data_IF_819397498280
#
_entry.id   IF_819397498280
#
_cell.length_a   1.000
_cell.length_b   1.000
_cell.length_c   1.000
_cell.angle_alpha   90.00
_cell.angle_beta   90.00
_cell.angle_gamma   90.00
#
_symmetry.space_group_name_H-M   'P 1'
#
loop_
_entity.id
_entity.type
_entity.pdbx_description
1 polymer ?
#
# COMPACT_ATOMS: atom_id res chain seq x y z
N UNK A 1 40.08 14.60 -8.32
CA UNK A 1 39.51 14.76 -6.49
C UNK A 1 38.09 14.73 -6.61
N UNK A 2 37.90 13.44 -6.01
CA UNK A 2 36.05 13.30 -5.11
C UNK A 2 36.40 11.75 -4.72
N UNK A 3 36.62 11.33 -3.85
CA UNK A 3 36.50 10.44 -3.14
C UNK A 3 36.86 9.98 -1.77
N UNK A 4 36.48 10.54 -1.32
CA UNK A 4 36.83 10.63 0.58
C UNK A 4 35.93 11.04 1.30
N UNK A 5 34.58 11.37 1.18
CA UNK A 5 33.27 11.69 2.04
C UNK A 5 32.36 10.98 2.56
N UNK A 6 32.90 9.42 2.05
CA UNK A 6 31.49 8.64 3.00
C UNK A 6 31.90 7.58 3.77
N UNK A 7 33.36 7.53 4.08
CA UNK A 7 33.59 6.92 5.64
C UNK A 7 33.15 7.51 6.94
N UNK A 8 33.44 8.64 6.75
CA UNK A 8 33.23 9.37 8.28
C UNK A 8 31.62 8.85 8.39
N UNK A 9 31.11 9.20 7.49
CA UNK A 9 29.45 9.25 8.63
C UNK A 9 29.13 7.99 8.97
N UNK A 10 29.77 7.01 8.41
CA UNK A 10 29.53 5.54 8.85
C UNK A 10 30.32 5.06 10.14
N UNK A 11 31.23 5.81 10.05
CA UNK A 11 31.90 5.59 11.62
C UNK A 11 31.84 6.34 12.59
N UNK A 12 30.72 7.49 12.42
CA UNK A 12 30.42 8.82 13.35
C UNK A 12 29.33 8.14 13.55
N UNK A 13 28.23 7.41 12.74
CA UNK A 13 27.13 6.99 13.22
C UNK A 13 27.00 5.51 14.27
N UNK A 14 28.38 4.60 13.59
CA UNK A 14 28.49 3.66 14.74
C UNK A 14 29.01 3.52 15.70
N UNK A 15 29.92 4.96 15.72
CA UNK A 15 30.72 4.76 17.18
C UNK A 15 28.73 5.89 18.30
N UNK A 16 28.29 6.65 17.61
CA UNK A 16 27.23 7.17 18.25
C UNK A 16 26.32 6.44 18.90
N UNK A 17 26.12 5.29 18.04
CA UNK A 17 25.17 3.68 18.29
C UNK A 17 26.14 3.04 19.44
N UNK A 18 27.11 3.05 18.91
CA UNK A 18 27.68 2.35 20.32
C UNK A 18 27.98 2.67 21.44
N UNK A 19 27.90 4.40 21.72
CA UNK A 19 27.75 4.94 22.60
C UNK A 19 26.46 4.90 23.57
N UNK A 20 25.51 5.16 22.87
CA UNK A 20 23.99 5.13 22.84
C UNK A 20 23.86 3.83 23.82
N UNK A 21 24.18 2.52 23.10
CA UNK A 21 23.79 1.53 23.71
C UNK A 21 24.85 0.96 24.69
N UNK A 22 26.02 1.47 25.41
CA UNK A 22 26.28 1.61 26.26
C UNK A 22 26.04 2.42 27.48
N UNK A 23 25.54 4.18 26.90
CA UNK A 23 24.69 4.16 28.12
C UNK A 23 23.64 3.97 28.47
N UNK A 24 22.67 3.03 27.44
CA UNK A 24 21.25 2.20 27.68
C UNK A 24 21.92 0.86 28.93
N UNK A 25 22.69 0.69 28.79
CA UNK A 25 23.80 -0.76 29.90
C UNK A 25 24.01 0.01 30.69
N UNK A 26 24.52 1.22 30.82
CA UNK A 26 25.10 2.04 32.40
C UNK A 26 23.53 2.24 32.79
N UNK A 27 22.96 2.90 31.96
CA UNK A 27 21.47 2.86 32.75
C UNK A 27 20.95 2.06 33.65
N UNK A 28 20.85 0.71 32.92
CA UNK A 28 20.19 -0.31 33.32
C UNK A 28 20.97 -1.21 34.44
N UNK A 29 21.86 -0.66 34.22
CA UNK A 29 22.98 -0.71 35.74
C UNK A 29 23.12 -0.05 36.85
N UNK A 30 22.48 1.15 36.88
CA UNK A 30 22.40 2.47 37.87
C UNK A 30 20.92 2.04 38.02
N UNK A 31 19.85 1.43 37.66
CA UNK A 31 18.63 1.43 37.73
C UNK A 31 18.71 -0.28 38.63
N UNK A 32 19.59 -0.84 38.78
CA UNK A 32 19.87 -2.34 39.30
C UNK A 32 21.07 -2.17 40.66
N UNK A 33 21.51 -0.74 40.33
CA UNK A 33 22.22 -0.73 41.89
C UNK A 33 21.82 -0.42 43.35
N UNK A 34 20.73 -0.95 43.52
CA UNK A 34 20.38 -0.83 45.09
C UNK A 34 21.32 -0.57 46.06
N UNK A 35 21.29 1.25 46.56
CA UNK A 35 22.54 1.59 47.18
C UNK A 35 22.05 0.57 48.65
N UNK A 36 23.05 -0.34 48.65
CA UNK A 36 23.33 -0.63 50.07
C UNK A 36 23.80 0.40 50.63
N UNK A 37 23.44 1.99 51.45
CA UNK A 37 23.92 2.80 52.09
C UNK A 37 24.22 1.59 53.54
N UNK A 38 25.36 0.98 53.84
CA UNK A 38 25.76 0.93 55.31
C UNK A 38 26.20 2.18 55.87
N UNK A 39 24.43 2.65 56.19
CA UNK A 39 24.10 3.12 57.48
C UNK A 39 24.58 2.27 58.73
N UNK A 40 25.82 2.14 59.51
CA UNK A 40 25.85 1.53 60.82
C UNK A 40 24.35 2.11 62.24
N UNK A 41 23.17 2.14 61.81
CA UNK A 41 22.14 2.51 62.32
C UNK A 41 22.41 1.61 64.05
N UNK A 42 23.51 2.38 64.82
CA UNK A 42 23.60 2.31 66.45
C UNK A 42 21.83 2.64 66.83
N UNK A 43 20.80 2.40 66.81
CA UNK A 43 19.79 2.71 67.61
C UNK A 43 18.88 1.20 67.98
N UNK A 44 18.33 1.43 68.74
CA UNK A 44 17.93 0.26 69.51
C UNK A 44 16.60 -0.24 68.85
N UNK A 45 16.62 -0.86 67.84
CA UNK A 45 15.75 -1.83 67.64
C UNK A 45 15.05 -2.52 68.24
N UNK A 46 13.83 -2.54 69.01
CA UNK A 46 12.64 -3.80 69.26
C UNK A 46 13.10 -4.77 68.96
N UNK A 47 13.67 -5.83 69.01
CA UNK A 47 13.76 -6.98 68.74
C UNK A 47 12.41 -7.98 68.27
N UNK A 48 11.44 -7.83 67.40
CA UNK A 48 10.26 -8.12 66.91
C UNK A 48 10.67 -9.96 66.84
N UNK A 49 9.53 -10.30 67.61
CA UNK A 49 9.95 -12.07 68.10
C UNK A 49 9.61 -12.41 66.87
N UNK A 50 9.56 -13.88 66.38
CA UNK A 50 9.43 -14.53 64.89
C UNK A 50 7.88 -14.89 64.87
N UNK A 51 7.09 -14.83 66.04
CA UNK A 51 5.45 -14.64 66.48
C UNK A 51 5.07 -13.33 65.85
N UNK A 52 5.77 -12.08 65.93
CA UNK A 52 5.28 -11.33 65.89
C UNK A 52 5.51 -10.39 64.45
N UNK A 53 6.28 -10.61 64.24
CA UNK A 53 6.75 -10.52 62.57
C UNK A 53 5.60 -10.72 61.52
N UNK A 54 5.29 -9.48 60.85
CA UNK A 54 4.28 -9.38 60.08
C UNK A 54 4.69 -8.49 58.61
N UNK A 55 5.02 -9.51 57.44
CA UNK A 55 5.19 -8.91 56.22
C UNK A 55 4.02 -8.47 55.19
N UNK A 56 3.84 -7.50 55.23
CA UNK A 56 2.29 -6.77 54.81
C UNK A 56 3.66 -6.48 53.26
N UNK A 57 2.26 -7.18 51.87
CA UNK A 57 2.57 -7.00 50.78
C UNK A 57 1.65 -5.81 50.53
N UNK A 58 2.35 -4.80 49.94
CA UNK A 58 1.23 -3.82 48.74
C UNK A 58 1.22 -3.91 47.67
N UNK A 59 -0.12 -4.48 47.42
CA UNK A 59 -0.45 -4.55 46.29
C UNK A 59 -1.24 -2.85 45.19
N UNK A 60 -1.24 -3.38 43.75
CA UNK A 60 -1.94 -2.21 42.83
C UNK A 60 -3.15 -1.86 43.29
N UNK A 61 -3.50 -0.54 43.40
CA UNK A 61 -5.07 -0.25 44.03
C UNK A 61 -5.04 -0.32 44.98
N UNK A 62 -3.87 -0.50 46.35
CA UNK A 62 -3.94 0.22 47.54
C UNK A 62 -4.38 -1.03 48.57
N UNK A 63 -4.42 -2.37 48.17
CA UNK A 63 -5.08 -3.29 48.35
C UNK A 63 -3.80 -4.02 49.44
N UNK A 64 -3.64 -4.08 50.65
CA UNK A 64 -2.81 -4.91 51.26
C UNK A 64 -2.82 -6.41 51.78
N UNK A 65 -2.29 -7.46 51.68
CA UNK A 65 -2.25 -8.72 52.38
C UNK A 65 -1.04 -8.59 53.16
N UNK A 66 -1.28 -9.69 54.35
CA UNK A 66 -0.49 -9.99 55.66
C UNK A 66 0.25 -11.33 56.06
N UNK A 67 1.12 -11.43 55.67
CA UNK A 67 1.92 -12.78 56.17
C UNK A 67 2.40 -13.00 57.65
N UNK A 68 1.84 -13.44 58.59
CA UNK A 68 2.27 -13.63 59.89
C UNK A 68 3.30 -14.37 60.01
N UNK A 69 3.96 -14.31 60.58
CA UNK A 69 5.24 -15.77 60.91
C UNK A 69 4.60 -16.68 61.84
N UNK A 70 3.85 -16.56 62.74
CA UNK A 70 3.03 -17.53 63.04
C UNK A 70 2.46 -18.35 62.22
N UNK A 71 2.35 -18.21 60.88
CA UNK A 71 1.53 -18.58 59.66
C UNK A 71 1.91 -19.53 58.93
N UNK A 72 3.59 -19.20 58.85
CA UNK A 72 4.53 -19.69 57.99
C UNK A 72 5.54 -20.55 59.09
N UNK A 73 5.26 -20.54 60.17
CA UNK A 73 6.40 -21.47 61.36
C UNK A 73 7.18 -20.44 61.24
N UNK A 74 7.74 -19.70 61.56
CA UNK A 74 9.01 -18.05 60.98
C UNK A 74 9.66 -18.53 62.45
N UNK A 75 11.07 -18.33 63.11
CA UNK A 75 11.72 -19.15 64.16
C UNK A 75 13.14 -18.36 63.67
N UNK A 76 13.86 -17.35 64.71
CA UNK A 76 14.98 -16.84 64.84
C UNK A 76 15.90 -17.70 65.70
N UNK A 77 17.02 -17.77 65.58
CA UNK A 77 17.76 -18.45 66.57
C UNK A 77 18.60 -18.02 67.58
N UNK A 78 18.71 -17.88 68.23
CA UNK A 78 19.85 -16.78 69.28
C UNK A 78 21.21 -17.35 69.54
N UNK A 79 21.61 -18.02 68.99
CA UNK A 79 23.18 -17.96 68.13
C UNK A 79 23.38 -16.86 67.38
N UNK A 80 25.20 -16.04 67.45
CA UNK A 80 25.78 -15.24 67.07
C UNK A 80 25.78 -15.36 65.49
N UNK A 81 25.24 -16.12 64.92
CA UNK A 81 25.18 -15.82 63.40
C UNK A 81 22.94 -16.06 63.15
N UNK A 82 22.39 -15.77 63.69
CA UNK A 82 21.14 -14.61 63.80
C UNK A 82 20.31 -15.81 62.94
N UNK A 83 20.35 -17.22 62.46
CA UNK A 83 19.65 -18.02 61.42
C UNK A 83 18.20 -17.58 61.44
N UNK A 84 17.70 -17.31 60.49
CA UNK A 84 16.34 -17.49 60.14
C UNK A 84 15.43 -18.73 59.39
N UNK A 85 14.28 -19.14 60.18
CA UNK A 85 13.95 -20.57 59.32
C UNK A 85 12.49 -20.16 58.86
N UNK A 86 11.68 -20.76 58.21
CA UNK A 86 10.35 -20.75 57.86
C UNK A 86 9.90 -22.51 57.69
N UNK A 87 9.01 -22.75 57.59
CA UNK A 87 8.02 -23.66 56.83
C UNK A 87 8.10 -23.73 55.69
N UNK A 88 8.60 -23.90 54.60
CA UNK A 88 7.99 -23.67 52.98
C UNK A 88 6.98 -24.47 52.77
N UNK A 89 6.24 -25.50 53.16
CA UNK A 89 4.98 -25.91 52.65
C UNK A 89 3.65 -25.32 53.47
N UNK A 90 3.69 -24.59 54.41
CA UNK A 90 3.18 -23.57 55.06
C UNK A 90 2.95 -22.36 54.44
N UNK A 91 4.34 -21.86 54.14
CA UNK A 91 4.58 -20.88 53.12
C UNK A 91 3.95 -20.56 52.06
N UNK A 92 3.97 -21.89 51.02
CA UNK A 92 3.95 -22.01 49.60
C UNK A 92 2.50 -22.33 49.72
N UNK A 93 1.25 -22.90 50.57
CA UNK A 93 0.31 -22.72 50.97
C UNK A 93 -0.27 -21.69 51.27
N UNK A 94 0.19 -20.63 51.94
CA UNK A 94 -0.48 -19.44 52.60
C UNK A 94 -0.35 -18.52 51.15
N UNK A 95 0.84 -18.10 50.39
CA UNK A 95 0.94 -17.48 49.41
C UNK A 95 0.16 -17.88 48.34
N UNK A 96 -0.47 -19.33 47.72
CA UNK A 96 -1.10 -19.80 47.30
C UNK A 96 -2.75 -19.20 47.08
N UNK A 97 -2.95 -18.90 48.67
CA UNK A 97 -4.33 -18.38 49.14
C UNK A 97 -4.73 -16.96 49.17
N UNK A 98 -3.45 -16.11 48.72
CA UNK A 98 -3.80 -14.69 48.65
C UNK A 98 -4.87 -14.34 47.79
N UNK A 99 -5.14 -13.62 47.91
CA UNK A 99 -6.34 -12.78 47.13
C UNK A 99 -5.94 -12.26 46.18
N UNK A 100 -4.77 -11.68 45.82
CA UNK A 100 -4.22 -11.60 44.07
C UNK A 100 -4.23 -12.71 43.55
N UNK A 101 -3.98 -14.18 43.57
CA UNK A 101 -4.48 -15.52 43.20
C UNK A 101 -6.21 -15.90 42.82
N UNK A 102 -6.82 -14.80 43.23
CA UNK A 102 -8.14 -15.65 43.39
C UNK A 102 -8.36 -14.84 41.94
N UNK A 103 -8.86 -16.40 41.23
CA UNK A 103 -9.19 -16.37 39.64
C UNK A 103 -10.70 -15.28 39.17
N UNK A 104 -11.43 -14.77 40.40
CA UNK A 104 -12.60 -14.22 40.05
C UNK A 104 -12.12 -12.45 39.96
N UNK A 105 -10.84 -11.65 40.82
CA UNK A 105 -10.33 -11.00 41.47
C UNK A 105 -9.66 -10.30 39.85
N UNK A 106 -9.15 -11.37 39.04
CA UNK A 106 -7.97 -11.19 38.39
C UNK A 106 -8.43 -10.22 36.92
N UNK A 107 -7.76 -8.88 36.85
CA UNK A 107 -7.96 -7.94 35.80
C UNK A 107 -6.21 -8.26 34.63
N UNK A 108 -6.38 -8.65 33.58
CA UNK A 108 -5.57 -8.93 32.42
C UNK A 108 -5.11 -7.41 32.25
N UNK A 109 -3.94 -7.21 32.33
CA UNK A 109 -3.17 -6.15 31.46
C UNK A 109 -3.98 -5.95 29.86
N UNK A 110 -3.84 -4.98 29.05
CA UNK A 110 -3.76 -4.64 27.92
C UNK A 110 -3.09 -4.14 27.35
N UNK A 111 -2.05 -4.31 26.71
CA UNK A 111 -1.49 -3.41 25.32
C UNK A 111 -1.95 -2.26 24.99
N UNK A 112 -1.31 -0.79 24.44
CA UNK A 112 -1.84 0.11 23.63
C UNK A 112 -2.49 -0.16 22.76
N UNK A 113 -3.30 0.17 22.07
CA UNK A 113 -4.16 0.24 20.93
C UNK A 113 -3.86 1.17 19.94
N UNK A 114 -3.61 0.97 18.00
CA UNK A 114 -4.12 2.30 17.54
C UNK A 114 -5.07 1.57 16.48
N UNK A 115 -6.22 2.91 16.59
CA UNK A 115 -7.77 2.57 16.39
C UNK A 115 -8.28 3.77 15.66
N UNK A 116 -8.58 3.59 14.47
CA UNK A 116 -9.16 4.49 13.51
C UNK A 116 -10.59 5.41 13.97
N UNK A 117 -10.53 6.31 14.31
CA UNK A 117 -11.35 7.02 15.01
C UNK A 117 -12.48 7.87 13.58
N UNK A 118 -12.69 7.69 12.45
CA UNK A 118 -13.27 8.73 11.55
C UNK A 118 -12.30 9.23 10.88
N UNK A 119 -11.17 10.35 11.67
CA UNK A 119 -10.42 11.40 10.62
C UNK A 119 -8.88 10.67 10.86
N UNK A 120 -8.34 9.82 11.53
CA UNK A 120 -7.44 9.16 11.40
C UNK A 120 -6.90 8.40 12.29
N UNK A 121 -5.57 7.68 12.08
CA UNK A 121 -5.83 6.57 13.50
C UNK A 121 -4.84 7.04 14.83
N UNK A 122 -6.09 6.63 15.99
CA UNK A 122 -5.30 7.56 17.28
C UNK A 122 -4.60 6.41 18.04
N UNK A 123 -3.89 6.53 19.21
CA UNK A 123 -3.10 5.41 20.17
C UNK A 123 -4.86 5.79 21.47
N UNK A 124 -4.97 4.45 21.50
CA UNK A 124 -5.61 4.21 22.79
C UNK A 124 -4.76 3.72 23.97
N UNK A 125 -4.73 4.51 25.06
CA UNK A 125 -3.93 4.20 26.26
C UNK A 125 -3.79 2.62 26.59
N UNK A 126 -2.85 1.81 26.88
CA UNK A 126 -2.73 0.63 27.98
C UNK A 126 -3.69 0.38 28.84
N UNK A 127 -4.24 -0.77 29.51
CA UNK A 127 -4.47 -0.77 31.06
C UNK A 127 -3.76 -1.65 31.61
N UNK A 128 -3.29 -1.46 32.63
CA UNK A 128 -2.44 -1.81 33.89
C UNK A 128 -3.43 -2.94 34.84
N UNK A 129 -3.02 -4.29 34.77
CA UNK A 129 -3.82 -5.00 34.94
C UNK A 129 -3.84 -5.25 36.65
N UNK A 130 -4.30 -6.54 37.36
CA UNK A 130 -3.33 -7.46 38.53
C UNK A 130 -2.70 -8.34 38.49
N UNK A 131 -2.97 -9.27 37.30
CA UNK A 131 -1.91 -10.72 37.26
C UNK A 131 -1.02 -11.01 38.02
N UNK A 132 -0.08 -11.35 38.77
CA UNK A 132 0.83 -11.53 39.59
C UNK A 132 1.74 -12.74 38.66
N UNK A 133 3.08 -12.43 38.52
CA UNK A 133 3.52 -13.34 38.37
C UNK A 133 4.06 -14.33 39.20
N UNK A 134 3.43 -15.53 39.44
CA UNK A 134 3.74 -16.25 40.86
C UNK A 134 4.97 -16.27 41.34
N UNK A 135 6.41 -17.15 40.78
CA UNK A 135 7.53 -16.77 41.19
C UNK A 135 8.16 -16.01 41.29
N UNK A 136 8.34 -15.01 40.87
CA UNK A 136 8.26 -13.61 41.66
C UNK A 136 7.69 -13.41 42.62
N UNK A 137 6.57 -13.48 42.94
CA UNK A 137 5.73 -12.73 44.28
C UNK A 137 6.79 -13.97 45.55
N UNK A 138 6.54 -15.37 45.18
CA UNK A 138 7.12 -16.09 46.02
C UNK A 138 8.43 -16.12 45.70
N UNK A 139 9.60 -15.44 45.88
CA UNK A 139 11.03 -15.26 45.69
C UNK A 139 11.20 -14.04 46.35
N UNK A 140 10.55 -13.11 46.59
CA UNK A 140 10.63 -11.86 46.77
C UNK A 140 9.98 -12.16 48.60
N UNK A 141 8.84 -12.60 48.75
CA UNK A 141 8.52 -13.13 49.93
C UNK A 141 9.70 -13.77 50.62
N UNK A 142 10.36 -14.92 50.10
CA UNK A 142 11.37 -15.40 50.55
C UNK A 142 12.31 -15.02 51.46
N UNK A 143 13.01 -13.55 50.35
CA UNK A 143 14.17 -12.62 50.41
C UNK A 143 13.69 -11.91 52.00
N UNK A 144 12.34 -11.46 51.53
CA UNK A 144 11.95 -10.34 52.60
C UNK A 144 12.09 -10.80 53.80
N UNK A 145 11.35 -12.11 53.94
CA UNK A 145 11.39 -12.62 55.23
C UNK A 145 12.61 -13.53 55.86
N UNK A 146 13.68 -13.59 55.50
CA UNK A 146 15.36 -13.62 55.45
C UNK A 146 15.67 -12.24 55.95
N UNK A 147 15.10 -11.13 55.12
CA UNK A 147 15.91 -9.86 55.64
C UNK A 147 15.39 -9.46 56.95
N UNK A 148 14.28 -10.01 57.49
CA UNK A 148 13.20 -9.41 57.75
C UNK A 148 12.41 -8.22 57.68
N UNK A 149 12.40 -8.10 56.29
CA UNK A 149 11.46 -6.45 55.91
C UNK A 149 10.13 -6.78 56.08
N UNK A 150 9.68 -5.83 56.90
CA UNK A 150 7.97 -5.70 57.05
C UNK A 150 6.83 -5.23 56.11
N UNK A 151 7.19 -4.85 54.55
CA UNK A 151 6.86 -4.57 53.64
C UNK A 151 7.47 -5.13 52.45
N UNK A 152 6.85 -5.19 51.59
CA UNK A 152 7.36 -5.64 50.08
C UNK A 152 5.80 -4.83 49.65
N UNK A 153 6.19 -3.74 48.11
CA UNK A 153 5.64 -3.53 47.31
C UNK A 153 5.72 -4.18 46.06
N UNK A 154 5.03 -4.61 45.76
CA UNK A 154 4.77 -5.46 44.45
C UNK A 154 4.77 -5.00 42.77
N UNK A 155 4.27 -3.71 43.16
CA UNK A 155 4.72 -2.64 41.90
C UNK A 155 6.44 -2.48 41.61
N UNK A 156 7.08 -1.99 42.54
CA UNK A 156 8.50 -1.43 42.90
C UNK A 156 9.32 -2.70 42.28
N UNK A 157 8.67 -4.35 42.88
CA UNK A 157 9.55 -5.17 42.81
C UNK A 157 8.98 -5.91 41.30
N UNK A 158 8.12 -5.14 40.31
CA UNK A 158 7.60 -5.69 39.38
C UNK A 158 7.26 -6.96 38.98
N UNK A 159 6.22 -7.08 40.14
CA UNK A 159 5.67 -8.62 40.36
C UNK A 159 4.36 -8.73 39.58
N UNK A 160 4.36 -7.44 38.60
CA UNK A 160 2.94 -7.57 37.39
C UNK A 160 3.43 -8.63 36.44
N UNK A 161 2.04 -8.83 35.88
CA UNK A 161 2.22 -9.33 33.77
C UNK A 161 1.76 -7.80 33.39
N UNK A 162 2.62 -6.84 33.74
CA UNK A 162 2.27 -5.34 32.64
C UNK A 162 2.13 -5.79 31.38
N UNK A 163 1.88 -4.72 30.53
CA UNK A 163 1.93 -4.34 29.04
C UNK A 163 2.99 -4.20 28.76
N UNK A 164 3.01 -5.50 27.93
CA UNK A 164 4.47 -5.17 26.78
C UNK A 164 5.10 -3.92 26.28
N UNK A 165 3.45 -3.55 25.60
CA UNK A 165 3.37 -2.10 24.68
C UNK A 165 2.70 -1.42 25.37
N UNK A 166 2.85 0.26 25.83
CA UNK A 166 2.69 1.55 26.32
C UNK A 166 2.90 2.70 25.40
N UNK A 167 1.88 3.67 25.65
CA UNK A 167 1.43 4.61 24.44
C UNK A 167 2.92 5.76 24.19
N UNK A 168 3.59 5.22 25.15
CA UNK A 168 4.89 6.14 24.65
C UNK A 168 6.08 4.83 24.47
N UNK A 169 5.57 3.81 24.03
CA UNK A 169 6.90 2.94 22.90
C UNK A 169 6.99 3.47 21.87
N UNK A 170 8.12 3.46 21.25
CA UNK A 170 8.44 4.27 20.48
C UNK A 170 7.92 2.95 19.14
N UNK A 171 7.67 2.00 19.22
CA UNK A 171 6.97 0.76 18.20
C UNK A 171 5.33 1.59 17.78
N UNK A 172 5.09 1.83 18.93
CA UNK A 172 3.63 2.10 19.09
C UNK A 172 3.27 3.54 18.37
N UNK A 173 4.40 4.63 18.59
CA UNK A 173 4.46 5.76 17.76
C UNK A 173 4.50 5.97 16.67
N UNK A 174 5.40 4.74 15.87
CA UNK A 174 5.86 5.04 14.89
C UNK A 174 4.89 4.20 14.00
N UNK A 175 3.99 3.03 14.70
CA UNK A 175 3.09 1.99 13.42
C UNK A 175 2.27 3.38 13.57
N UNK A 176 1.27 4.23 14.42
CA UNK A 176 0.50 5.14 14.16
C UNK A 176 0.75 6.44 13.37
N UNK A 177 1.67 6.93 13.28
CA UNK A 177 2.62 7.63 12.27
C UNK A 177 2.47 7.01 10.68
N UNK A 178 2.73 6.05 10.73
CA UNK A 178 2.80 5.37 9.56
C UNK A 178 1.46 5.01 8.94
N UNK A 179 0.45 4.42 9.86
CA UNK A 179 -0.58 4.09 9.55
C UNK A 179 -1.21 5.42 8.70
N UNK A 180 -0.98 6.51 9.45
CA UNK A 180 -1.67 7.67 9.17
C UNK A 180 -0.97 8.47 8.08
N UNK A 181 0.05 8.29 8.07
CA UNK A 181 0.80 8.63 6.44
C UNK A 181 0.07 7.78 5.57
N UNK A 182 0.28 6.69 6.03
CA UNK A 182 -0.79 5.89 4.78
C UNK A 182 -1.97 6.45 4.09
N UNK A 183 -2.68 6.74 4.79
CA UNK A 183 -3.59 6.90 5.05
C UNK A 183 -4.09 8.79 4.46
N UNK A 184 -3.34 9.55 4.60
CA UNK A 184 -2.52 11.18 3.85
C UNK A 184 -2.17 10.94 2.20
N UNK A 185 -2.26 9.53 1.65
CA UNK A 185 -1.93 9.85 0.60
C UNK A 185 -3.39 10.17 -0.45
N UNK A 186 -3.22 10.92 -1.53
CA UNK A 186 -3.80 11.56 -2.09
C UNK A 186 -3.17 11.13 -3.90
N UNK A 187 -3.57 10.37 -4.61
CA UNK A 187 -3.20 9.90 -5.95
C UNK A 187 -4.34 10.42 -7.35
N UNK A 188 -4.33 11.16 -8.17
CA UNK A 188 -5.12 11.66 -8.93
C UNK A 188 -4.55 11.10 -10.65
N UNK A 189 -5.12 9.89 -10.81
CA UNK A 189 -5.11 9.47 -12.35
C UNK A 189 -5.61 10.51 -13.30
N UNK A 190 -4.75 10.63 -13.73
CA UNK A 190 -5.42 11.25 -15.75
C UNK A 190 -5.22 10.08 -16.62
N UNK A 191 -5.94 9.70 -17.40
CA UNK A 191 -6.53 8.42 -18.22
C UNK A 191 -7.14 8.68 -19.15
N UNK A 192 -7.67 8.44 -20.64
CA UNK A 192 -8.67 8.25 -21.08
C UNK A 192 -9.59 9.67 -20.94
N UNK A 193 -9.05 10.75 -21.16
CA UNK A 193 -9.90 12.24 -20.86
C UNK A 193 -10.04 12.32 -19.62
N UNK A 194 -9.98 11.57 -18.46
CA UNK A 194 -11.00 11.19 -17.02
C UNK A 194 -9.76 11.49 -16.34
N UNK A 195 -10.33 11.30 -14.88
CA UNK A 195 -9.80 11.96 -13.30
C UNK A 195 -10.44 10.70 -12.60
N UNK A 196 -9.14 10.14 -12.33
CA UNK A 196 -9.78 9.19 -11.14
C UNK A 196 -8.57 9.22 -9.61
N UNK A 197 -9.69 9.56 -8.76
CA UNK A 197 -8.69 9.72 -7.38
C UNK A 197 -8.67 8.41 -6.56
N UNK A 198 -7.93 7.93 -5.85
CA UNK A 198 -7.55 7.48 -4.87
C UNK A 198 -6.69 8.16 -3.21
N UNK A 199 -7.63 8.13 -2.39
CA UNK A 199 -7.54 8.89 -1.44
C UNK A 199 -7.50 7.73 -0.08
N UNK A 200 -6.91 8.32 1.19
CA UNK A 200 -7.24 7.78 2.56
C UNK A 200 -8.78 6.71 2.96
N UNK A 201 -9.62 7.58 1.84
CA UNK A 201 -11.25 6.53 2.57
C UNK A 201 -10.93 5.63 1.87
N UNK A 202 -10.59 4.93 0.80
CA UNK A 202 -10.08 3.96 0.40
C UNK A 202 -8.70 3.50 0.86
N UNK A 203 -7.89 4.25 0.91
CA UNK A 203 -6.44 3.59 1.87
C UNK A 203 -7.14 3.02 3.18
N UNK A 204 -7.50 3.10 3.57
CA UNK A 204 -7.73 2.77 5.60
C UNK A 204 -8.36 1.12 4.98
N UNK A 205 -8.88 0.78 4.26
CA UNK A 205 -9.61 -0.23 4.29
C UNK A 205 -8.31 -1.28 3.61
N UNK A 206 -7.01 -1.04 2.90
CA UNK A 206 -6.20 -1.56 2.50
C UNK A 206 -5.07 -1.96 3.47
N UNK A 207 -5.26 -0.94 4.91
CA UNK A 207 -3.87 -1.37 5.90
C UNK A 207 -4.37 -1.87 7.26
N UNK A 208 -3.37 -2.96 7.77
CA UNK A 208 -3.47 -3.47 8.99
C UNK A 208 -2.38 -2.97 9.99
N UNK A 209 -2.74 -3.24 11.23
CA UNK A 209 -1.62 -3.79 12.15
C UNK A 209 -1.55 -4.98 12.86
N UNK A 210 -0.70 -5.41 13.39
CA UNK A 210 -1.17 -6.81 14.24
C UNK A 210 -0.73 -6.70 15.86
N UNK A 211 -0.89 -7.37 16.18
CA UNK A 211 -0.66 -7.50 17.27
C UNK A 211 1.17 -7.19 18.46
N UNK A 212 1.44 -6.70 17.31
CA UNK A 212 3.42 -6.52 17.12
C UNK A 212 3.31 -5.03 16.70
N UNK A 213 2.30 -4.46 16.51
CA UNK A 213 2.60 -2.97 16.06
C UNK A 213 3.07 -3.24 14.52
N UNK A 214 3.17 -4.39 13.84
CA UNK A 214 3.53 -4.00 12.25
C UNK A 214 2.55 -4.08 11.76
N UNK A 215 2.91 -2.63 11.21
CA UNK A 215 1.54 -2.09 9.55
C UNK A 215 1.90 -3.03 8.50
N UNK A 216 0.82 -2.84 7.43
CA UNK A 216 0.61 -3.89 6.27
C UNK A 216 -0.16 -2.79 5.69
N UNK A 217 0.43 -3.66 4.04
CA UNK A 217 -0.61 -2.79 3.52
C UNK A 217 -1.12 -4.02 2.22
N UNK A 218 -2.36 -4.39 2.32
CA UNK A 218 -2.84 -5.43 1.37
C UNK A 218 -2.24 -5.30 -0.03
N UNK A 219 -1.51 -5.54 -1.05
CA UNK A 219 -0.66 -5.07 -2.38
C UNK A 219 -2.18 -5.98 -2.83
N UNK A 220 -2.65 -6.82 -2.75
CA UNK A 220 -3.71 -7.97 -3.62
C UNK A 220 -5.17 -6.59 -3.62
N UNK A 221 -5.61 -6.01 -2.62
CA UNK A 221 -6.21 -4.90 -3.11
C UNK A 221 -5.22 -3.83 -3.68
N UNK A 222 -4.62 -3.35 -3.40
CA UNK A 222 -4.36 -1.74 -4.38
C UNK A 222 -3.73 -2.56 -5.53
N UNK A 223 -2.62 -4.08 -6.48
CA UNK A 223 -3.23 -4.85 -7.47
C UNK A 223 -4.35 -4.72 -8.05
N UNK A 224 -5.80 -5.01 -7.45
CA UNK A 224 -7.16 -5.31 -7.71
C UNK A 224 -7.67 -3.35 -8.38
N UNK A 225 -7.37 -2.49 -7.67
CA UNK A 225 -7.43 -1.06 -7.99
C UNK A 225 -6.65 -0.98 -9.35
N UNK A 226 -5.53 -1.16 -9.68
CA UNK A 226 -4.97 -0.72 -10.78
C UNK A 226 -5.70 -1.24 -11.88
N UNK A 227 -5.97 -3.24 -11.75
CA UNK A 227 -6.23 -3.58 -12.71
C UNK A 227 -8.01 -3.02 -13.23
N UNK A 228 -8.68 -2.55 -12.26
CA UNK A 228 -9.79 -2.34 -12.48
C UNK A 228 -9.97 -0.59 -13.35
N UNK A 229 -8.39 -0.24 -12.73
CA UNK A 229 -8.23 1.30 -13.31
C UNK A 229 -8.21 0.91 -15.34
N UNK A 230 -6.99 -0.55 -15.41
CA UNK A 230 -6.54 -0.46 -16.63
C UNK A 230 -7.75 -1.62 -17.61
N UNK A 231 -8.69 -2.04 -16.60
CA UNK A 231 -9.97 -2.51 -17.22
C UNK A 231 -10.73 -1.39 -18.20
N UNK A 232 -10.71 -0.11 -16.72
CA UNK A 232 -12.10 0.96 -17.35
C UNK A 232 -10.94 1.08 -18.30
N UNK A 233 -10.35 1.59 -18.12
CA UNK A 233 -9.07 2.72 -19.46
C UNK A 233 -9.47 1.80 -20.64
N UNK A 234 -9.07 0.73 -20.61
CA UNK A 234 -9.78 -0.15 -22.04
C UNK A 234 -10.77 -0.03 -22.78
N UNK A 235 -11.68 -0.34 -22.11
CA UNK A 235 -13.13 0.21 -22.54
C UNK A 235 -13.49 1.33 -22.88
N UNK A 236 -12.85 2.10 -22.23
CA UNK A 236 -12.97 3.73 -22.56
C UNK A 236 -12.28 4.26 -24.08
N UNK A 237 -11.15 3.38 -24.40
CA UNK A 237 -10.33 3.53 -25.39
C UNK A 237 -11.66 3.12 -26.47
N UNK A 238 -12.48 2.72 -26.66
CA UNK A 238 -14.10 2.48 -27.53
C UNK A 238 -14.89 3.50 -27.60
N UNK A 239 -14.58 4.71 -26.79
CA UNK A 239 -16.10 5.35 -27.48
C UNK A 239 -15.55 6.88 -27.87
N UNK A 240 -13.54 7.10 -27.50
CA UNK A 240 -13.60 8.54 -27.80
C UNK A 240 -11.78 8.73 -27.71
N UNK A 241 -10.62 8.93 -28.55
CA UNK A 241 -9.80 8.62 -28.58
C UNK A 241 -9.13 10.21 -29.09
N UNK A 242 -7.94 10.72 -28.90
CA UNK A 242 -7.11 11.23 -29.49
C UNK A 242 -5.48 10.96 -29.13
N UNK A 243 -4.35 10.41 -30.18
CA UNK A 243 -3.34 9.73 -30.42
C UNK A 243 -2.14 10.42 -30.93
N UNK A 244 -1.03 9.55 -30.61
CA UNK A 244 0.23 10.32 -30.70
C UNK A 244 0.67 11.84 -30.73
N UNK A 245 1.30 12.14 -30.15
CA UNK A 245 1.67 13.67 -29.59
C UNK A 245 0.84 14.25 -28.67
N UNK A 246 -0.44 13.32 -27.98
CA UNK A 246 -1.59 13.88 -27.20
C UNK A 246 -1.03 13.62 -26.39
N UNK A 247 0.24 14.67 -24.99
CA UNK A 247 -0.13 14.46 -23.72
C UNK A 247 -1.41 13.94 -23.40
N UNK A 248 -1.61 13.07 -22.19
CA UNK A 248 -2.49 12.67 -21.22
C UNK A 248 -2.97 11.28 -21.30
N UNK A 249 -2.07 10.55 -22.10
CA UNK A 249 -2.33 8.58 -22.23
C UNK A 249 -3.99 8.14 -22.81
N UNK A 250 -3.94 8.29 -23.90
CA UNK A 250 -5.08 8.09 -24.96
C UNK A 250 -4.63 7.23 -25.96
N UNK A 251 -4.11 6.66 -26.05
CA UNK A 251 -3.66 5.75 -27.10
C UNK A 251 -3.79 4.04 -27.43
N UNK A 252 -4.68 3.73 -28.45
CA UNK A 252 -4.72 2.16 -28.05
C UNK A 252 -3.82 1.52 -28.72
N UNK A 253 -2.61 1.59 -28.68
CA UNK A 253 -1.71 0.91 -29.07
C UNK A 253 -0.60 0.85 -27.08
N UNK A 254 -0.99 1.80 -26.36
CA UNK A 254 -0.41 1.60 -24.71
C UNK A 254 -1.92 0.81 -24.00
N UNK A 255 -1.33 0.23 -23.37
CA UNK A 255 -2.33 -0.72 -22.29
C UNK A 255 -1.55 0.31 -20.18
N UNK A 256 -2.04 0.02 -20.04
CA UNK A 256 -1.79 0.21 -18.64
C UNK A 256 -1.04 -0.65 -18.17
N UNK A 257 0.36 -0.72 -17.71
CA UNK A 257 1.41 -1.83 -17.34
C UNK A 257 0.62 -1.73 -15.41
N UNK A 258 -0.22 -2.80 -15.45
CA UNK A 258 -0.33 -2.90 -13.87
C UNK A 258 0.80 -3.29 -13.03
N UNK A 259 1.42 -3.78 -13.35
CA UNK A 259 2.42 -4.75 -12.55
C UNK A 259 3.34 -3.57 -11.95
N UNK A 260 4.39 -2.92 -13.18
CA UNK A 260 4.73 -1.33 -12.74
C UNK A 260 4.12 -0.77 -12.00
N UNK A 261 2.71 -0.14 -12.30
CA UNK A 261 1.85 1.03 -11.68
C UNK A 261 1.39 0.60 -10.14
N UNK A 262 1.19 -0.65 -10.16
CA UNK A 262 1.08 -1.46 -8.83
C UNK A 262 2.35 -1.13 -7.97
N UNK A 263 3.62 -1.57 -8.27
CA UNK A 263 4.79 -1.15 -7.25
C UNK A 263 5.08 -0.05 -7.27
N UNK A 264 4.79 1.28 -8.13
CA UNK A 264 4.84 2.39 -7.98
C UNK A 264 3.93 3.27 -6.80
N UNK A 265 2.34 2.10 -7.05
CA UNK A 265 1.41 3.13 -6.12
C UNK A 265 1.29 2.30 -5.03
N UNK A 266 2.51 1.34 -4.47
CA UNK A 266 2.46 1.00 -3.29
C UNK A 266 3.63 2.06 -2.79
N UNK A 267 4.61 3.07 -3.05
CA UNK A 267 5.56 3.08 -3.11
C UNK A 267 5.04 4.83 -2.86
N UNK A 268 4.53 5.05 -3.17
CA UNK A 268 2.99 6.06 -3.20
C UNK A 268 2.27 6.60 -2.13
N UNK A 269 1.97 5.41 -1.80
CA UNK A 269 1.26 5.45 -0.36
C UNK A 269 1.72 5.14 0.59
N UNK A 270 2.86 4.77 0.71
CA UNK A 270 4.00 4.01 2.01
C UNK A 270 4.74 5.83 2.41
N UNK A 271 4.92 6.32 0.99
CA UNK A 271 5.40 7.96 1.08
C UNK A 271 4.23 8.89 1.58
N UNK A 272 3.19 8.62 2.30
CA UNK A 272 2.19 9.78 2.08
C UNK A 272 1.73 10.92 0.72
N UNK A 273 2.09 10.08 -0.47
CA UNK A 273 2.53 11.41 -1.54
C UNK A 273 0.70 11.93 -1.48
N UNK A 274 0.89 13.06 -2.35
CA UNK A 274 -0.50 13.42 -2.71
C UNK A 274 0.38 14.49 -4.09
N UNK A 275 -0.30 13.67 -5.46
CA UNK A 275 0.24 13.61 -6.66
C UNK A 275 -0.58 13.57 -7.58
N UNK A 276 -0.58 14.21 -8.86
CA UNK A 276 -1.11 13.84 -9.89
C UNK A 276 -0.41 13.32 -10.50
N UNK A 277 -0.76 12.11 -11.56
CA UNK A 277 0.16 11.37 -12.25
C UNK A 277 -0.82 10.81 -13.53
N UNK A 278 0.03 10.35 -14.83
CA UNK A 278 -0.61 9.27 -15.76
C UNK A 278 -0.29 7.71 -14.93
N UNK A 279 -1.07 6.82 -15.17
CA UNK A 279 -0.26 5.57 -14.57
C UNK A 279 0.56 5.07 -15.41
N UNK A 280 1.52 3.89 -15.12
CA UNK A 280 2.45 3.99 -16.12
C UNK A 280 1.97 2.82 -17.29
N UNK A 281 2.57 3.09 -18.65
CA UNK A 281 1.73 2.31 -19.87
C UNK A 281 2.92 1.46 -20.36
N UNK A 282 2.30 0.24 -20.50
CA UNK A 282 3.21 -0.38 -21.56
C UNK A 282 3.02 -0.18 -23.13
N UNK A 283 3.66 -0.69 -24.14
CA UNK A 283 3.33 -1.09 -25.49
C UNK A 283 2.64 -2.39 -26.02
N UNK A 284 2.11 -2.34 -26.92
CA UNK A 284 1.26 -3.65 -27.24
C UNK A 284 2.76 -3.64 -28.80
N UNK A 285 2.60 -5.32 -29.34
CA UNK A 285 3.23 -5.16 -30.58
C UNK A 285 2.83 -4.17 -31.72
N UNK A 286 1.81 -3.78 -31.70
CA UNK A 286 1.15 -3.13 -32.97
C UNK A 286 1.42 -1.66 -32.68
N UNK A 287 2.30 -0.95 -31.55
CA UNK A 287 3.06 0.09 -31.17
C UNK A 287 4.33 0.48 -32.35
N UNK A 288 4.85 -0.50 -32.82
CA UNK A 288 5.67 0.06 -33.80
C UNK A 288 5.95 0.12 -35.02
N UNK A 289 4.25 0.31 -35.46
CA UNK A 289 3.99 0.63 -36.87
C UNK A 289 4.04 2.66 -36.36
N UNK A 290 3.76 2.97 -34.90
CA UNK A 290 3.73 3.70 -34.47
C UNK A 290 4.84 4.79 -34.27
N UNK A 291 6.16 4.42 -34.02
CA UNK A 291 6.77 4.73 -33.15
C UNK A 291 7.76 5.43 -34.35
N UNK A 292 7.42 5.89 -35.63
CA UNK A 292 8.04 7.26 -36.41
C UNK A 292 6.88 8.03 -36.95
N UNK A 293 5.47 7.45 -36.00
CA UNK A 293 4.41 8.59 -36.88
C UNK A 293 4.10 9.34 -35.82
N UNK A 294 4.21 10.66 -36.83
CA UNK A 294 3.88 11.68 -35.68
C UNK A 294 2.29 11.86 -35.75
N UNK A 295 1.90 13.51 -35.27
CA UNK A 295 0.31 13.48 -34.57
C UNK A 295 -0.79 13.68 -35.19
N UNK A 296 -0.61 13.41 -36.66
CA UNK A 296 -1.40 13.68 -37.75
C UNK A 296 -1.49 12.65 -38.73
N UNK A 297 -2.56 11.70 -38.50
CA UNK A 297 -2.61 11.03 -39.64
C UNK A 297 -4.20 9.88 -39.64
N UNK A 298 -4.82 8.52 -40.11
CA UNK A 298 -5.79 7.79 -40.31
C UNK A 298 -5.04 6.49 -40.00
N UNK A 299 -5.74 5.82 -38.90
CA UNK A 299 -5.84 5.03 -38.40
C UNK A 299 -6.72 3.91 -38.94
N UNK A 300 -6.81 3.21 -39.48
CA UNK A 300 -7.86 1.97 -39.99
C UNK A 300 -7.37 0.39 -39.49
N UNK A 301 -8.47 0.06 -38.39
CA UNK A 301 -8.41 -1.10 -37.71
C UNK A 301 -9.05 -1.91 -38.69
N UNK A 302 -8.85 -2.49 -39.27
CA UNK A 302 -9.48 -3.48 -40.24
C UNK A 302 -10.08 -4.63 -39.54
N UNK A 303 -9.60 -5.34 -38.29
CA UNK A 303 -10.48 -6.03 -37.24
C UNK A 303 -11.55 -5.62 -37.21
N UNK A 304 -11.86 -4.13 -36.59
CA UNK A 304 -13.07 -3.63 -35.61
C UNK A 304 -13.97 -2.70 -36.76
N UNK A 305 -13.28 -2.84 -38.26
CA UNK A 305 -13.84 -2.47 -39.08
C UNK A 305 -14.16 -0.61 -38.72
N UNK A 306 -13.10 -0.10 -38.45
CA UNK A 306 -13.76 1.50 -37.49
C UNK A 306 -11.95 2.08 -38.09
N UNK A 307 -12.56 3.61 -38.71
CA UNK A 307 -11.54 4.62 -38.95
C UNK A 307 -11.25 5.44 -38.21
N UNK A 308 -10.31 5.99 -37.93
CA UNK A 308 -10.15 7.50 -37.17
C UNK A 308 -9.23 7.91 -37.62
N UNK A 309 -9.25 9.35 -38.03
CA UNK A 309 -8.31 10.41 -38.13
C UNK A 309 -7.87 11.61 -37.50
N UNK A 310 -6.59 11.56 -36.86
CA UNK A 310 -6.44 12.73 -36.32
C UNK A 310 -5.23 13.48 -37.24
N UNK A 311 -5.47 15.08 -36.17
CA UNK A 311 -4.61 16.34 -36.40
C UNK A 311 -4.16 16.76 -35.76
N UNK A 312 -2.84 16.85 -35.69
CA UNK A 312 -2.04 17.31 -34.66
C UNK A 312 -2.57 17.09 -33.22
N UNK A 313 -2.33 15.76 -32.90
CA UNK A 313 -3.21 14.74 -31.98
C UNK A 313 -4.27 15.13 -31.69
N UNK A 314 -5.18 15.61 -32.04
CA UNK A 314 -6.90 15.46 -31.74
C UNK A 314 -7.30 14.68 -33.00
N UNK A 315 -8.39 13.96 -32.29
CA UNK A 315 -9.77 13.53 -33.44
C UNK A 315 -10.50 14.40 -34.08
N UNK A 316 -10.20 14.57 -35.52
CA UNK A 316 -10.92 14.96 -36.25
C UNK A 316 -12.47 14.54 -36.56
N UNK A 317 -12.56 12.84 -37.12
CA UNK A 317 -13.47 12.15 -37.19
C UNK A 317 -12.76 10.46 -37.00
N UNK A 318 -14.03 10.16 -36.80
CA UNK A 318 -14.06 8.52 -36.37
C UNK A 318 -15.39 8.00 -37.27
N UNK A 319 -15.45 6.81 -37.36
CA UNK A 319 -16.46 5.94 -37.83
C UNK A 319 -16.41 4.73 -38.43
N UNK A 320 -17.46 3.92 -38.15
CA UNK A 320 -17.36 2.40 -38.91
C UNK A 320 -17.16 2.83 -40.25
N UNK A 321 -16.56 1.51 -41.20
CA UNK A 321 -15.80 1.60 -42.40
C UNK A 321 -16.12 -0.05 -42.67
N UNK A 322 -16.16 -0.21 -44.43
CA UNK A 322 -15.88 -1.44 -45.13
C UNK A 322 -14.61 -1.60 -46.08
N UNK A 323 -13.68 -2.61 -45.41
CA UNK A 323 -12.32 -2.40 -46.30
C UNK A 323 -13.06 -3.39 -46.95
N UNK A 324 -11.72 -3.90 -47.80
CA UNK A 324 -12.16 -4.87 -48.83
C UNK A 324 -12.85 -6.20 -48.65
N UNK A 325 -13.01 -6.88 -50.17
CA UNK A 325 -13.70 -8.13 -48.84
C UNK A 325 -12.77 -9.16 -49.59
N UNK A 326 -13.00 -10.22 -48.24
CA UNK A 326 -11.90 -11.06 -47.57
C UNK A 326 -12.27 -12.55 -48.66
N UNK A 327 -12.94 -12.79 -49.01
CA UNK A 327 -13.52 -14.22 -49.53
C UNK A 327 -13.60 -14.06 -50.97
N UNK A 328 -13.29 -12.69 -51.53
CA UNK A 328 -13.50 -12.52 -52.66
C UNK A 328 -11.72 -12.49 -53.29
N UNK A 329 -11.25 -12.65 -52.31
CA UNK A 329 -9.33 -12.51 -52.14
C UNK A 329 -8.63 -10.36 -52.75
N UNK A 330 -9.96 -9.90 -52.25
CA UNK A 330 -9.66 -8.35 -52.88
C UNK A 330 -9.60 -7.60 -51.46
N UNK A 331 -9.04 -8.26 -50.32
CA UNK A 331 -8.60 -7.99 -49.13
C UNK A 331 -7.67 -6.60 -48.64
N UNK A 332 -8.08 -5.56 -48.44
CA UNK A 332 -6.81 -4.57 -48.47
C UNK A 332 -6.10 -5.05 -47.38
N UNK A 333 -4.47 -4.26 -48.11
CA UNK A 333 -3.43 -5.00 -47.54
C UNK A 333 -3.19 -4.22 -46.15
N UNK A 334 -2.47 -4.83 -45.10
CA UNK A 334 -1.98 -4.06 -43.74
C UNK A 334 -0.44 -3.36 -44.69
N UNK A 335 -0.38 -2.74 -43.30
CA UNK A 335 0.95 -1.91 -43.63
C UNK A 335 1.20 0.19 -43.69
N UNK A 336 1.93 0.67 -43.47
CA UNK A 336 2.10 2.01 -43.72
C UNK A 336 2.11 2.47 -44.45
N UNK A 337 0.98 3.21 -44.97
CA UNK A 337 1.19 3.98 -46.08
C UNK A 337 1.03 5.35 -45.99
N UNK A 338 1.16 6.33 -47.29
CA UNK A 338 0.77 7.74 -47.25
C UNK A 338 0.05 8.05 -48.05
N UNK A 339 -0.73 8.91 -47.61
CA UNK A 339 -1.77 9.59 -49.19
C UNK A 339 -1.26 10.37 -49.86
N UNK A 340 -1.37 9.67 -51.11
CA UNK A 340 -0.54 10.01 -52.68
C UNK A 340 -1.46 11.49 -52.88
N UNK A 341 -2.63 11.75 -52.92
CA UNK A 341 -2.97 13.23 -53.42
C UNK A 341 -4.81 13.20 -52.76
N UNK A 342 -5.60 14.41 -53.14
CA UNK A 342 -6.95 14.17 -53.06
C UNK A 342 -7.36 14.62 -54.45
N UNK A 343 -8.98 13.82 -54.55
CA UNK A 343 -9.66 14.22 -55.80
C UNK A 343 -11.11 14.53 -54.90
N UNK A 344 -11.66 15.10 -55.68
CA UNK A 344 -13.51 15.66 -55.54
C UNK A 344 -14.10 14.68 -56.85
N UNK A 345 -15.37 14.53 -56.95
CA UNK A 345 -16.43 14.23 -57.89
C UNK A 345 -15.58 13.72 -58.83
N UNK A 346 -15.11 12.33 -58.41
CA UNK A 346 -14.36 11.30 -59.70
C UNK A 346 -15.17 10.09 -59.72
N UNK A 347 -14.93 9.97 -61.22
CA UNK A 347 -15.52 8.15 -61.24
C UNK A 347 -14.55 7.10 -61.01
N UNK A 348 -14.21 6.55 -59.64
CA UNK A 348 -13.31 5.26 -59.71
C UNK A 348 -13.74 4.15 -61.07
N UNK A 349 -12.61 3.77 -61.87
CA UNK A 349 -13.16 2.28 -62.27
C UNK A 349 -12.56 1.20 -62.30
N UNK A 350 -13.24 0.23 -62.19
CA UNK A 350 -12.01 -1.35 -62.51
C UNK A 350 -12.51 -1.86 -63.42
N UNK A 351 -12.30 -3.61 -63.70
CA UNK A 351 -12.74 -4.72 -64.59
C UNK A 351 -14.47 -4.81 -64.26
N UNK A 352 -15.52 -4.36 -65.13
CA UNK A 352 -16.77 -4.16 -64.96
C UNK A 352 -17.25 -3.24 -64.15
N UNK A 353 -16.73 -2.32 -63.39
CA UNK A 353 -17.47 -1.46 -62.40
C UNK A 353 -16.63 0.22 -62.91
N UNK A 354 -18.00 0.92 -62.96
CA UNK A 354 -17.97 2.17 -62.61
C UNK A 354 -18.53 3.01 -61.56
N UNK A 355 -17.70 3.81 -60.10
CA UNK A 355 -18.29 4.12 -58.76
C UNK A 355 -18.15 5.36 -58.95
N UNK A 356 -18.86 6.49 -59.21
CA UNK A 356 -19.07 7.80 -58.88
C UNK A 356 -18.63 7.82 -57.32
N UNK A 357 -17.37 8.97 -56.87
CA UNK A 357 -17.44 8.98 -55.76
C UNK A 357 -17.17 10.46 -55.81
N UNK A 358 -17.25 11.42 -54.10
CA UNK A 358 -17.38 13.08 -53.84
C UNK A 358 -15.96 12.97 -54.02
N UNK A 359 -15.40 12.31 -52.76
CA UNK A 359 -13.68 12.09 -52.22
C UNK A 359 -13.29 11.17 -52.72
N UNK A 360 -12.45 11.11 -53.57
CA UNK A 360 -11.29 10.14 -53.20
C UNK A 360 -9.77 10.45 -52.92
N UNK A 361 -9.18 9.64 -51.92
CA UNK A 361 -7.78 9.95 -51.27
C UNK A 361 -7.16 8.63 -51.34
N UNK A 362 -6.16 8.37 -52.11
CA UNK A 362 -5.61 7.10 -52.65
C UNK A 362 -4.37 7.09 -51.99
N UNK A 363 -3.93 5.80 -51.31
CA UNK A 363 -2.60 5.56 -50.37
C UNK A 363 -1.71 4.44 -50.93
N UNK A 364 -2.48 3.30 -51.48
CA UNK A 364 -1.80 2.29 -52.06
C UNK A 364 -2.40 1.73 -53.39
N UNK A 365 -1.39 2.42 -54.44
CA UNK A 365 -1.88 1.95 -55.44
C UNK A 365 -2.76 2.69 -56.08
N UNK A 366 -4.17 1.43 -56.72
CA UNK A 366 -5.65 1.79 -56.92
C UNK A 366 -6.04 1.57 -55.51
N UNK A 367 -6.16 1.48 -54.26
CA UNK A 367 -6.72 1.72 -53.14
C UNK A 367 -6.53 2.76 -52.53
N UNK A 368 -7.68 3.45 -52.03
CA UNK A 368 -7.97 4.84 -51.28
C UNK A 368 -8.89 4.32 -50.24
N UNK A 369 -9.21 5.43 -49.62
CA UNK A 369 -10.43 6.15 -49.20
C UNK A 369 -11.14 6.82 -49.32
N UNK A 370 -12.95 6.59 -49.95
CA UNK A 370 -13.89 7.38 -50.07
C UNK A 370 -15.06 7.39 -49.80
N UNK A 371 -16.33 8.08 -49.94
CA UNK A 371 -17.45 7.70 -49.79
C UNK A 371 -18.00 6.81 -50.56
N UNK A 372 -18.80 6.13 -50.01
CA UNK A 372 -19.62 4.85 -50.85
C UNK A 372 -20.96 4.98 -50.36
N UNK A 373 -21.93 5.93 -51.21
CA UNK A 373 -22.90 6.34 -51.26
C UNK A 373 -24.30 5.55 -51.34
N UNK A 374 -23.78 4.04 -52.05
CA UNK A 374 -24.40 3.15 -52.33
C UNK A 374 -24.48 2.09 -50.92
N UNK A 375 -23.92 2.48 -50.19
CA UNK A 375 -23.93 1.43 -48.76
C UNK A 375 -24.97 1.97 -47.61
N UNK A 376 -25.94 1.66 -46.82
CA UNK A 376 -26.60 1.74 -45.93
C UNK A 376 -26.04 1.56 -44.69
N UNK A 377 -25.01 0.41 -44.57
CA UNK A 377 -24.37 -0.05 -43.26
C UNK A 377 -22.90 0.28 -43.36
N UNK A 378 -22.09 0.22 -42.41
CA UNK A 378 -20.76 0.27 -42.43
C UNK A 378 -20.27 -0.68 -40.96
N UNK A 379 -19.24 -0.91 -41.00
CA UNK A 379 -18.52 -1.90 -39.47
C UNK A 379 -19.25 -3.35 -39.68
N UNK A 380 -18.64 -4.08 -38.56
CA UNK A 380 -19.27 -5.06 -38.37
C UNK A 380 -18.14 -6.20 -39.54
N UNK A 381 -19.16 -7.41 -39.76
CA UNK A 381 -18.25 -8.39 -40.63
C UNK A 381 -18.30 -8.30 -42.02
N UNK A 382 -19.09 -7.06 -42.32
CA UNK A 382 -19.49 -7.02 -43.60
C UNK A 382 -18.32 -7.14 -44.80
N UNK A 383 -16.87 -7.01 -44.52
CA UNK A 383 -15.45 -6.75 -45.12
C UNK A 383 -15.40 -8.25 -45.51
N UNK A 384 -16.08 -9.47 -44.74
CA UNK A 384 -16.18 -10.90 -45.24
C UNK A 384 -16.25 -11.14 -46.25
N UNK A 385 -17.34 -10.93 -46.87
CA UNK A 385 -18.20 -11.69 -47.58
C UNK A 385 -18.73 -10.34 -48.94
N UNK A 386 -18.77 -9.08 -48.52
CA UNK A 386 -19.73 -7.76 -48.95
C UNK A 386 -19.14 -6.82 -48.83
N UNK A 387 -17.29 -6.79 -48.73
CA UNK A 387 -16.26 -5.79 -48.74
C UNK A 387 -16.06 -5.30 -50.16
N UNK A 388 -14.70 -4.49 -50.12
CA UNK A 388 -15.02 -3.53 -51.51
C UNK A 388 -13.54 -4.41 -52.20
N UNK A 389 -13.14 -3.79 -53.46
CA UNK A 389 -11.99 -4.49 -54.44
C UNK A 389 -10.79 -3.86 -53.84
N UNK A 390 -10.74 -3.77 -52.82
CA UNK A 390 -9.51 -3.63 -51.47
C UNK A 390 -9.67 -1.73 -50.87
N UNK A 391 -10.54 -0.79 -51.61
CA UNK A 391 -10.29 0.10 -51.09
C UNK A 391 -11.36 0.53 -49.63
N UNK A 392 -11.02 1.33 -48.61
CA UNK A 392 -11.91 1.45 -47.73
C UNK A 392 -13.32 2.71 -48.17
N UNK A 393 -14.11 2.11 -48.03
CA UNK A 393 -15.37 2.49 -48.21
C UNK A 393 -15.90 3.20 -46.79
N UNK A 394 -16.16 4.73 -46.74
CA UNK A 394 -16.63 4.80 -45.53
C UNK A 394 -17.97 5.82 -45.79
N UNK A 395 -18.38 6.11 -44.58
CA UNK A 395 -20.00 7.52 -44.91
C UNK A 395 -19.33 7.93 -45.24
N UNK A 396 -20.56 9.03 -45.77
CA UNK A 396 -20.28 10.15 -46.37
C UNK A 396 -19.86 11.52 -45.58
N UNK A 397 -19.97 11.51 -44.10
CA UNK A 397 -19.54 12.33 -43.02
C UNK A 397 -18.10 11.80 -42.75
N UNK A 398 -17.71 10.43 -42.71
CA UNK A 398 -16.13 10.21 -42.31
C UNK A 398 -15.32 10.65 -43.61
N UNK A 399 -15.75 10.68 -44.55
CA UNK A 399 -14.69 10.77 -46.01
C UNK A 399 -14.75 12.03 -46.51
N UNK A 400 -15.53 12.55 -46.29
CA UNK A 400 -15.84 14.13 -46.35
C UNK A 400 -14.80 15.20 -44.89
N UNK A 401 -14.96 14.57 -43.93
CA UNK A 401 -13.94 15.24 -42.84
C UNK A 401 -13.04 14.86 -42.92
N UNK A 402 -12.42 13.67 -43.20
CA UNK A 402 -11.30 13.44 -43.94
C UNK A 402 -10.47 14.08 -45.00
N UNK A 403 -11.27 14.34 -45.74
CA UNK A 403 -10.84 14.74 -47.13
C UNK A 403 -10.48 15.81 -47.28
N UNK A 404 -11.40 16.91 -46.17
CA UNK A 404 -11.60 18.26 -45.53
C UNK A 404 -9.80 18.79 -44.78
N UNK A 405 -9.33 17.76 -44.03
CA UNK A 405 -8.33 17.89 -43.41
C UNK A 405 -7.24 17.45 -43.76
N UNK A 406 -6.84 16.05 -44.29
CA UNK A 406 -5.93 15.93 -44.51
C UNK A 406 -5.29 15.56 -45.75
N UNK A 407 -4.27 16.16 -45.54
CA UNK A 407 -3.14 16.25 -46.49
C UNK A 407 -2.11 15.38 -47.32
N UNK A 408 -1.78 15.87 -48.67
CA UNK A 408 -0.67 14.83 -49.04
C UNK A 408 0.33 14.69 -48.45
N UNK A 409 0.86 13.65 -48.18
CA UNK A 409 1.71 12.67 -47.54
C UNK A 409 1.91 12.74 -46.02
N UNK A 410 0.56 12.79 -46.13
CA UNK A 410 -0.15 12.21 -44.06
C UNK A 410 -0.01 10.49 -44.11
N UNK A 411 0.24 10.16 -42.48
CA UNK A 411 0.20 8.82 -42.57
C UNK A 411 -1.18 8.80 -42.49
N UNK A 412 -1.32 7.14 -43.70
CA UNK A 412 -2.47 6.48 -43.57
C UNK A 412 -1.80 5.03 -42.94
N UNK A 413 -2.61 4.55 -42.21
CA UNK A 413 -2.26 3.11 -40.98
C UNK A 413 -3.35 2.03 -41.60
N UNK A 414 -3.14 0.34 -42.10
CA UNK A 414 -4.07 -0.51 -41.95
C UNK A 414 -3.41 -1.20 -41.14
N UNK A 415 -4.44 -2.13 -40.12
CA UNK A 415 -4.22 -3.04 -39.22
C UNK A 415 -5.33 -3.92 -39.28
N UNK A 416 -4.70 -5.29 -38.73
CA UNK A 416 -5.73 -6.16 -37.82
C UNK A 416 -5.83 -6.55 -37.03
#
# INVERSE_FOLDING_TARGET
MKGEKNKSNKVEKGIITFFCSLLAIYFVFLSNTISVSAKTVDKGEKEISAEAYILTLEERGGVKEQIQGSDIGLKYSEEISRVVSYDEKLLKEFVSKLSCFDGSKIIESKNAKVEYNGNGYAITKETYGNRIKKDVLYDNVVKSILNKDTTINLESIDCYENPRFIENCPIVAYANEALNKYISSNITYIFAGNTQVLDGSTIKDWIGIDENFQVTLDETKVRNYVDTMAYTYNALLGITIPVSGGYDGNNHSWIIDSSEETKELIENIKNGQTITKHPIYAQTEEASYFSDIGDTYVEIDMSSQHLWYYKNGYLIVNGDIVTGNVSGGCATPSGVYNLYYKQKDTVLRGPGYASPVCFWMPFNRGIGLHDASWRSEFGGEIYKENGSHGCVNAPYYVAKAVYDNISSGDPIICYN
#
